data_IF_921043796417
#
_entry.id   IF_921043796417
#
_cell.length_a   1.000
_cell.length_b   1.000
_cell.length_c   1.000
_cell.angle_alpha   90.00
_cell.angle_beta   90.00
_cell.angle_gamma   90.00
#
_symmetry.space_group_name_H-M   'P 1'
#
loop_
_entity.id
_entity.type
_entity.pdbx_description
1 polymer ?
#
# COMPACT_ATOMS: atom_id res chain seq x y z
N UNK A 1 -26.73 -30.79 14.10
CA UNK A 1 -26.70 -29.93 12.63
C UNK A 1 -25.72 -28.74 12.77
N UNK A 2 -24.51 -29.30 12.39
CA UNK A 2 -23.20 -27.94 12.45
C UNK A 2 -21.98 -28.67 11.34
N UNK A 3 -22.11 -28.01 10.59
CA UNK A 3 -21.16 -28.06 9.36
C UNK A 3 -20.85 -26.74 8.62
N UNK A 4 -20.27 -25.76 9.46
CA UNK A 4 -19.99 -24.51 8.81
C UNK A 4 -18.53 -24.59 9.51
N UNK A 5 -17.36 -25.24 9.33
CA UNK A 5 -16.22 -25.17 9.76
C UNK A 5 -15.06 -25.60 8.59
N UNK A 6 -15.33 -26.51 7.28
CA UNK A 6 -14.36 -26.76 6.33
C UNK A 6 -14.40 -26.13 5.03
N UNK A 7 -15.27 -25.30 4.52
CA UNK A 7 -15.45 -24.72 3.55
C UNK A 7 -14.34 -23.84 2.82
N UNK A 8 -13.95 -22.64 3.91
CA UNK A 8 -12.61 -22.26 3.51
C UNK A 8 -11.93 -22.37 3.02
N UNK A 9 -11.03 -23.63 3.22
CA UNK A 9 -9.87 -24.00 2.92
C UNK A 9 -9.96 -25.03 1.27
N UNK A 10 -10.45 -25.61 1.43
CA UNK A 10 -10.79 -26.29 0.08
C UNK A 10 -11.41 -25.50 -1.05
N UNK A 11 -12.17 -24.28 -0.74
CA UNK A 11 -12.44 -23.52 -1.95
C UNK A 11 -11.34 -22.09 -2.16
N UNK A 12 -10.47 -22.32 -1.00
CA UNK A 12 -8.85 -21.45 -1.50
C UNK A 12 -8.13 -22.27 -1.96
N UNK A 13 -8.46 -23.55 -2.06
CA UNK A 13 -7.03 -24.76 -2.44
C UNK A 13 -7.55 -24.83 -3.87
N UNK A 14 -8.48 -24.68 -4.43
CA UNK A 14 -9.14 -24.77 -5.77
C UNK A 14 -9.15 -23.49 -6.37
N UNK A 15 -9.69 -22.52 -5.81
CA UNK A 15 -9.78 -21.10 -6.45
C UNK A 15 -8.66 -20.79 -6.71
N UNK A 16 -7.69 -20.27 -5.68
CA UNK A 16 -6.18 -19.40 -6.11
C UNK A 16 -5.28 -19.84 -6.97
N UNK A 17 -5.02 -21.53 -7.34
CA UNK A 17 -4.50 -21.95 -8.26
C UNK A 17 -5.00 -22.22 -9.66
N UNK A 18 -6.22 -22.05 -9.85
CA UNK A 18 -6.84 -21.81 -11.19
C UNK A 18 -7.13 -20.29 -11.55
N UNK A 19 -6.81 -19.56 -10.58
CA UNK A 19 -6.69 -17.95 -10.82
C UNK A 19 -5.75 -17.51 -10.79
N UNK A 20 -4.44 -17.66 -10.33
CA UNK A 20 -3.12 -18.13 -10.61
C UNK A 20 -2.55 -18.50 -11.87
N UNK A 21 -3.15 -19.76 -12.51
CA UNK A 21 -2.92 -20.49 -14.08
C UNK A 21 -4.03 -19.42 -14.71
N UNK A 22 -4.63 -18.76 -14.42
CA UNK A 22 -5.74 -17.95 -15.63
C UNK A 22 -4.35 -17.01 -15.60
N UNK A 23 -4.10 -16.26 -14.77
CA UNK A 23 -3.28 -14.57 -14.19
C UNK A 23 -2.02 -14.98 -15.75
N UNK A 24 -1.27 -15.79 -15.28
CA UNK A 24 -0.06 -16.86 -15.69
C UNK A 24 -0.66 -17.16 -17.29
N UNK A 25 -1.44 -17.62 -17.40
CA UNK A 25 -1.73 -17.94 -18.99
C UNK A 25 -1.82 -17.03 -19.74
N UNK A 26 -2.80 -15.64 -19.05
CA UNK A 26 -3.03 -14.39 -19.91
C UNK A 26 -1.43 -13.55 -19.89
N UNK A 27 -0.41 -13.32 -19.12
CA UNK A 27 0.59 -12.86 -18.88
C UNK A 27 1.36 -13.51 -20.28
N UNK A 28 1.22 -14.98 -20.46
CA UNK A 28 2.16 -15.62 -21.54
C UNK A 28 1.95 -15.46 -22.58
N UNK A 29 0.20 -15.24 -22.66
CA UNK A 29 -0.19 -14.93 -24.22
C UNK A 29 0.02 -13.64 -24.67
N UNK A 30 0.49 -12.25 -23.86
CA UNK A 30 0.89 -10.79 -24.03
C UNK A 30 2.16 -11.33 -25.38
N UNK A 31 1.98 -10.31 -26.42
CA UNK A 31 3.08 -10.01 -27.01
C UNK A 31 4.45 -9.43 -26.45
N UNK A 32 5.80 -10.17 -27.04
CA UNK A 32 7.01 -10.60 -26.11
C UNK A 32 7.84 -8.66 -25.79
N UNK A 33 6.60 -7.71 -26.59
CA UNK A 33 7.24 -6.85 -26.25
C UNK A 33 7.44 -6.26 -24.74
N UNK A 34 8.03 -5.48 -23.99
CA UNK A 34 8.07 -5.27 -22.14
C UNK A 34 6.84 -4.18 -21.93
N UNK A 35 6.52 -3.21 -22.87
CA UNK A 35 5.86 -2.13 -22.80
C UNK A 35 3.80 -3.15 -22.22
N UNK A 36 3.99 -4.16 -23.74
CA UNK A 36 2.52 -4.72 -23.10
C UNK A 36 2.65 -5.46 -22.07
N UNK A 37 3.85 -6.41 -21.64
CA UNK A 37 3.45 -7.12 -20.70
C UNK A 37 3.48 -6.56 -19.28
N UNK A 38 3.73 -5.53 -19.47
CA UNK A 38 3.71 -4.54 -18.32
C UNK A 38 2.46 -3.83 -18.19
N UNK A 39 1.93 -3.62 -19.50
CA UNK A 39 0.37 -3.20 -19.07
C UNK A 39 -0.63 -4.68 -18.79
N UNK A 40 -0.52 -5.73 -19.08
CA UNK A 40 -0.94 -6.17 -18.72
C UNK A 40 -0.55 -7.17 -17.00
N UNK A 41 0.60 -6.51 -16.71
CA UNK A 41 0.92 -6.95 -15.40
C UNK A 41 0.30 -5.89 -14.76
N UNK A 42 0.09 -5.11 -14.83
CA UNK A 42 -0.89 -3.53 -14.04
C UNK A 42 -1.81 -4.06 -13.89
N UNK A 43 -2.34 -4.28 -15.16
CA UNK A 43 -4.36 -5.04 -15.14
C UNK A 43 -4.51 -5.81 -13.96
N UNK A 44 -3.74 -6.83 -13.08
CA UNK A 44 -3.57 -7.51 -12.12
C UNK A 44 -2.73 -7.11 -10.96
N UNK A 45 -1.88 -6.38 -11.23
CA UNK A 45 -0.89 -6.21 -10.31
C UNK A 45 -1.35 -4.80 -9.34
N UNK A 46 -1.97 -3.56 -10.26
CA UNK A 46 -2.71 -2.73 -9.63
C UNK A 46 -3.61 -2.80 -8.01
N UNK A 47 -4.69 -3.63 -8.80
CA UNK A 47 -5.69 -4.20 -7.39
C UNK A 47 -4.86 -4.88 -6.31
N UNK A 48 -4.23 -5.89 -6.62
CA UNK A 48 -2.82 -6.07 -5.66
C UNK A 48 -2.16 -5.20 -4.78
N UNK A 49 -2.06 -3.78 -5.47
CA UNK A 49 -0.75 -2.98 -4.95
C UNK A 49 -2.29 -2.24 -3.32
N UNK A 50 -3.12 -2.38 -4.12
CA UNK A 50 -4.60 -1.31 -3.03
C UNK A 50 -4.60 -2.24 -2.10
N UNK A 51 -5.23 -3.43 -2.66
CA UNK A 51 -5.41 -4.21 -1.55
C UNK A 51 -4.05 -4.48 -0.63
N UNK A 52 -2.79 -4.57 -1.12
CA UNK A 52 -1.78 -4.40 0.27
C UNK A 52 -2.01 -3.64 0.78
N UNK A 53 -1.72 -2.32 0.14
CA UNK A 53 -1.82 -0.73 0.54
C UNK A 53 -2.90 -1.08 2.47
N UNK A 54 -4.16 -1.16 1.71
CA UNK A 54 -5.14 -1.61 2.95
C UNK A 54 -5.17 -2.22 4.37
N UNK A 55 -4.05 -3.42 3.71
CA UNK A 55 -3.76 -4.12 4.88
C UNK A 55 -2.41 -3.65 5.41
N UNK A 56 -1.55 -2.69 5.01
CA UNK A 56 -0.55 -1.65 6.04
C UNK A 56 -1.60 -0.55 6.50
N UNK A 57 -2.81 -0.75 7.11
CA UNK A 57 -2.94 0.17 8.35
C UNK A 57 -3.07 -0.79 9.28
N UNK A 58 -3.26 0.69 10.70
CA UNK A 58 -2.55 0.10 11.86
C UNK A 58 -4.10 -0.86 12.23
N UNK A 59 -5.15 -0.35 12.35
CA UNK A 59 -6.11 -1.44 13.00
C UNK A 59 -7.32 -0.91 12.01
N UNK A 60 -8.87 -1.64 12.45
CA UNK A 60 -9.91 -1.31 11.94
C UNK A 60 -10.19 0.09 12.37
N UNK A 61 -9.84 0.31 13.59
CA UNK A 61 -10.62 1.55 13.97
C UNK A 61 -9.36 2.79 13.83
N UNK A 62 -8.32 2.83 13.28
CA UNK A 62 -7.36 3.48 12.56
C UNK A 62 -7.22 3.16 11.46
N UNK A 63 -7.94 3.80 10.31
CA UNK A 63 -7.00 2.64 8.62
C UNK A 63 -5.90 3.76 8.43
N UNK A 64 -4.98 3.60 9.08
CA UNK A 64 -3.73 4.45 8.98
C UNK A 64 -2.76 3.91 8.63
N UNK A 65 -1.81 4.32 7.89
CA UNK A 65 -0.43 4.02 8.12
C UNK A 65 0.58 4.93 9.04
N UNK A 66 0.94 4.69 10.14
CA UNK A 66 1.16 5.50 11.11
C UNK A 66 2.70 5.06 10.65
N UNK A 67 2.99 6.51 10.88
CA UNK A 67 4.54 6.93 10.59
C UNK A 67 4.93 7.48 11.88
N UNK A 68 4.50 7.99 13.16
CA UNK A 68 4.88 8.01 14.28
C UNK A 68 3.67 9.14 15.09
N UNK A 69 4.04 8.94 16.09
CA UNK A 69 2.95 9.63 17.06
C UNK A 69 4.58 11.27 17.70
N UNK A 70 3.87 12.69 17.95
CA UNK A 70 4.55 13.04 18.77
C UNK A 70 3.78 14.07 19.40
N UNK A 71 4.14 14.38 21.04
CA UNK A 71 3.42 15.51 21.69
C UNK A 71 3.84 16.72 21.77
N UNK A 72 2.54 17.58 21.55
CA UNK A 72 2.19 18.77 21.25
C UNK A 72 2.68 19.44 22.66
N UNK A 73 3.11 20.69 22.24
CA UNK A 73 3.56 21.68 23.90
C UNK A 73 2.49 21.43 25.03
N UNK A 74 1.17 20.56 24.80
CA UNK A 74 0.13 20.79 25.90
C UNK A 74 0.04 19.31 26.39
N UNK A 75 1.53 18.63 25.79
CA UNK A 75 1.22 17.18 26.73
C UNK A 75 0.53 15.84 25.60
N UNK A 76 0.21 16.41 24.86
CA UNK A 76 -0.98 15.50 24.27
C UNK A 76 -0.59 15.05 22.59
N UNK A 77 -0.83 14.08 22.73
CA UNK A 77 -0.16 13.00 21.79
C UNK A 77 -0.46 12.91 20.12
N UNK A 78 -0.19 13.71 19.34
CA UNK A 78 -0.62 13.50 17.78
C UNK A 78 -0.22 12.64 16.92
N UNK A 79 -0.71 12.23 16.10
CA UNK A 79 -0.75 10.81 15.55
C UNK A 79 -0.65 11.06 14.00
N UNK A 80 0.58 10.78 13.43
CA UNK A 80 1.13 11.16 12.17
C UNK A 80 0.94 9.44 10.69
N UNK A 81 1.00 10.28 9.91
CA UNK A 81 0.87 9.21 9.02
C UNK A 81 0.28 9.25 7.87
N UNK A 82 -0.40 8.28 7.00
CA UNK A 82 -0.63 8.17 5.57
C UNK A 82 -2.48 7.94 6.15
N UNK A 83 -3.03 8.23 5.16
CA UNK A 83 -5.03 7.93 5.42
C UNK A 83 -4.81 6.73 4.45
N UNK A 84 -5.38 5.61 4.59
CA UNK A 84 -5.46 4.52 3.83
C UNK A 84 -6.73 4.16 3.84
N UNK A 85 -8.00 5.05 4.13
CA UNK A 85 -9.58 4.68 4.22
C UNK A 85 -10.65 5.15 3.37
N UNK A 86 -9.64 4.29 1.93
CA UNK A 86 -10.26 4.88 0.53
C UNK A 86 -10.00 3.38 -0.20
N UNK A 87 -10.82 2.88 -1.24
CA UNK A 87 -10.64 2.19 -1.91
C UNK A 87 -9.65 2.38 -3.02
N UNK A 88 -8.73 2.79 -2.94
CA UNK A 88 -7.44 3.64 -3.90
C UNK A 88 -6.62 4.30 -3.25
N UNK A 89 -5.73 4.23 -2.43
CA UNK A 89 -5.09 5.07 -1.31
C UNK A 89 -3.86 5.50 -2.44
N UNK A 90 -3.36 4.99 -3.43
CA UNK A 90 -2.45 5.13 -4.13
C UNK A 90 -2.64 5.61 -5.84
N UNK A 91 -2.10 6.49 -6.02
CA UNK A 91 -1.86 6.53 -7.69
C UNK A 91 -1.17 5.59 -8.57
N UNK A 92 -1.32 4.99 -9.22
CA UNK A 92 -0.54 4.06 -10.01
C UNK A 92 0.01 5.37 -11.31
N UNK A 93 0.85 5.48 -11.78
CA UNK A 93 1.55 6.18 -12.94
C UNK A 93 2.14 5.87 -13.63
N UNK A 94 2.38 5.18 -15.19
CA UNK A 94 3.48 4.63 -15.78
C UNK A 94 4.09 5.72 -16.75
N UNK A 95 5.21 5.57 -16.67
CA UNK A 95 5.75 5.94 -17.79
C UNK A 95 7.52 5.13 -18.32
N UNK A 96 6.74 5.09 -19.79
CA UNK A 96 7.54 3.65 -20.02
C UNK A 96 7.38 2.42 -19.57
N UNK A 97 8.87 1.85 -19.00
CA UNK A 97 8.34 1.05 -18.28
C UNK A 97 8.71 0.85 -16.23
N UNK A 98 8.78 2.47 -16.24
CA UNK A 98 8.60 2.71 -14.65
C UNK A 98 6.93 2.52 -14.27
N UNK A 99 7.13 1.78 -13.42
CA UNK A 99 5.47 2.44 -13.02
C UNK A 99 5.82 2.85 -11.32
N UNK A 100 5.08 4.52 -10.98
CA UNK A 100 5.14 4.68 -10.12
C UNK A 100 3.84 4.61 -9.16
N UNK A 101 4.32 4.19 -7.32
CA UNK A 101 2.76 4.01 -6.83
C UNK A 101 3.17 5.36 -5.87
N UNK A 102 2.08 6.20 -6.27
CA UNK A 102 2.01 7.87 -5.93
C UNK A 102 1.44 7.88 -4.52
N UNK A 103 1.35 7.95 -3.56
CA UNK A 103 1.01 8.16 -2.61
C UNK A 103 1.15 9.67 -1.61
N UNK A 104 -0.24 10.13 -1.12
CA UNK A 104 0.00 11.69 -0.23
C UNK A 104 1.42 11.60 0.34
N UNK A 105 1.15 13.03 1.25
CA UNK A 105 2.01 13.09 1.85
C UNK A 105 1.61 13.29 3.45
N UNK A 106 2.46 12.70 4.10
CA UNK A 106 1.97 12.08 5.41
C UNK A 106 1.43 13.46 6.31
N UNK A 107 0.50 13.33 7.08
CA UNK A 107 0.09 14.30 7.78
C UNK A 107 -0.19 14.41 9.07
N UNK A 108 -1.09 14.79 10.27
CA UNK A 108 -1.79 14.86 11.21
C UNK A 108 -2.91 13.81 11.10
N UNK A 109 -3.31 13.03 11.55
CA UNK A 109 -4.36 12.43 11.23
C UNK A 109 -5.16 12.11 12.95
N UNK A 110 -5.24 12.23 14.01
CA UNK A 110 -5.75 12.17 14.65
C UNK A 110 -4.73 13.05 16.09
N UNK A 111 -5.29 12.39 17.56
CA UNK A 111 -4.80 12.45 18.71
C UNK A 111 -5.47 11.66 19.50
N UNK A 112 -4.51 11.47 20.82
CA UNK A 112 -4.56 10.13 21.73
C UNK A 112 -3.59 9.28 21.79
N UNK A 113 -3.28 8.75 22.48
CA UNK A 113 -2.41 7.03 22.49
C UNK A 113 -3.01 6.09 21.74
N UNK A 114 -1.72 5.84 21.02
CA UNK A 114 -2.13 4.21 20.30
C UNK A 114 -2.30 3.18 21.06
N UNK A 115 -2.91 2.28 21.45
CA UNK A 115 -3.33 1.29 21.89
C UNK A 115 -2.86 0.00 20.60
N UNK A 116 -2.82 -1.28 21.35
CA UNK A 116 -2.24 -2.45 20.88
C UNK A 116 -1.16 -2.81 20.53
N UNK A 117 -0.64 -4.21 19.89
CA UNK A 117 0.97 -4.71 20.14
C UNK A 117 1.41 -3.69 19.01
N UNK A 118 1.26 -3.45 17.47
CA UNK A 118 1.52 -2.11 16.99
C UNK A 118 1.95 -0.87 17.08
N UNK A 119 1.59 -0.67 18.29
CA UNK A 119 1.56 0.34 18.80
C UNK A 119 2.85 0.78 19.48
N UNK A 120 3.53 -0.28 19.92
CA UNK A 120 4.70 -0.35 20.56
C UNK A 120 5.87 -0.21 19.19
N UNK A 121 5.39 -0.78 18.09
CA UNK A 121 6.36 -0.63 16.78
C UNK A 121 6.13 1.15 16.24
N UNK A 122 6.15 1.91 16.82
CA UNK A 122 5.61 3.36 16.47
C UNK A 122 6.12 4.45 17.36
N UNK A 123 7.65 4.75 16.88
CA UNK A 123 8.56 5.73 17.81
C UNK A 123 7.25 7.10 17.91
N UNK A 124 7.74 7.49 19.13
CA UNK A 124 6.93 8.48 19.75
C UNK A 124 8.12 9.59 20.22
N UNK A 125 7.85 10.84 20.11
CA UNK A 125 8.77 11.61 19.95
C UNK A 125 8.03 12.91 20.94
N UNK A 126 9.12 13.47 22.04
CA UNK A 126 8.43 14.62 22.66
C UNK A 126 8.36 15.57 22.46
N UNK A 127 8.02 16.55 23.77
CA UNK A 127 8.34 18.26 22.83
C UNK A 127 9.21 18.67 22.86
N UNK A 128 9.57 19.15 21.38
CA UNK A 128 10.94 19.80 21.16
C UNK A 128 11.59 18.85 20.32
N UNK A 129 11.26 17.40 20.49
CA UNK A 129 11.83 16.91 19.72
C UNK A 129 11.65 16.99 17.88
N UNK A 130 12.83 16.82 17.12
CA UNK A 130 12.08 17.10 15.93
C UNK A 130 11.94 15.16 15.02
N UNK A 131 10.90 14.77 14.57
CA UNK A 131 10.89 13.29 14.13
C UNK A 131 11.57 13.73 12.84
N UNK A 132 12.37 12.16 12.53
CA UNK A 132 12.58 12.38 11.07
C UNK A 132 11.93 12.42 9.98
N UNK A 133 11.97 12.90 8.86
CA UNK A 133 10.72 13.20 7.82
C UNK A 133 9.85 11.76 7.49
N UNK A 134 8.42 12.41 8.03
CA UNK A 134 7.62 11.14 8.11
C UNK A 134 7.40 10.74 6.26
N UNK A 135 7.75 11.13 5.39
CA UNK A 135 7.61 11.00 3.95
C UNK A 135 8.46 9.37 3.55
N UNK A 136 9.99 9.98 4.15
CA UNK A 136 11.21 8.79 4.21
C UNK A 136 10.59 7.72 4.81
N UNK A 137 9.82 7.80 5.93
CA UNK A 137 9.15 6.62 6.85
C UNK A 137 8.47 6.02 6.53
N UNK A 138 7.65 6.97 6.00
CA UNK A 138 6.04 6.23 4.95
C UNK A 138 6.69 5.62 3.85
N UNK A 139 7.68 6.07 2.91
CA UNK A 139 8.54 5.32 1.69
C UNK A 139 9.01 3.97 2.43
N UNK A 140 9.78 4.04 3.17
CA UNK A 140 10.56 2.70 3.75
C UNK A 140 9.35 1.61 4.40
N UNK A 141 8.56 2.46 5.02
CA UNK A 141 7.43 1.42 5.10
C UNK A 141 6.41 0.76 4.20
N UNK A 142 6.47 0.99 3.07
CA UNK A 142 5.22 0.87 1.95
C UNK A 142 6.50 0.10 0.86
N UNK A 143 7.46 0.61 1.03
CA UNK A 143 8.28 -0.27 -0.18
C UNK A 143 8.77 -1.79 0.78
N UNK A 144 9.16 -2.41 2.05
CA UNK A 144 9.25 -3.33 2.45
C UNK A 144 8.03 -3.81 2.60
N UNK A 145 6.87 -3.31 2.70
CA UNK A 145 5.70 -4.43 2.15
C UNK A 145 5.40 -4.73 1.15
N UNK A 146 5.73 -3.86 -0.20
CA UNK A 146 5.69 -4.25 -1.72
C UNK A 146 6.86 -4.84 -2.17
N UNK A 147 7.81 -5.36 -1.59
CA UNK A 147 9.19 -5.14 -1.62
C UNK A 147 8.91 -6.90 -2.83
N UNK A 148 8.14 -7.49 -2.12
CA UNK A 148 8.19 -8.86 -3.40
C UNK A 148 7.39 -8.79 -4.74
N UNK A 149 6.44 -7.10 -4.82
CA UNK A 149 6.23 -7.05 -5.94
C UNK A 149 6.96 -6.29 -6.80
N UNK A 150 7.59 -5.18 -6.10
CA UNK A 150 9.04 -4.42 -6.86
C UNK A 150 9.95 -5.68 -7.08
N UNK A 151 10.32 -6.81 -6.67
CA UNK A 151 11.40 -7.68 -6.88
C UNK A 151 10.37 -7.84 -8.57
N UNK A 152 9.50 -8.84 -8.50
CA UNK A 152 8.87 -9.89 -8.79
C UNK A 152 8.58 -8.83 -10.41
N UNK A 153 8.18 -7.52 -10.50
CA UNK A 153 8.21 -6.98 -12.07
C UNK A 153 9.28 -6.87 -12.32
N UNK A 154 10.15 -6.61 -11.80
CA UNK A 154 11.62 -6.34 -12.33
C UNK A 154 12.47 -7.94 -13.13
N UNK A 155 12.28 -8.80 -12.29
CA UNK A 155 12.25 -10.42 -13.00
C UNK A 155 11.40 -10.67 -13.73
N UNK A 156 10.29 -10.43 -14.09
CA UNK A 156 8.93 -10.72 -14.79
C UNK A 156 9.29 -9.65 -16.25
N UNK A 157 9.66 -8.78 -16.15
CA UNK A 157 9.89 -7.89 -17.39
C UNK A 157 11.11 -7.03 -17.32
N UNK A 158 12.14 -7.45 -18.08
CA UNK A 158 13.15 -6.95 -17.83
C UNK A 158 13.52 -5.02 -18.25
N UNK A 159 13.74 -4.67 -17.80
CA UNK A 159 13.62 -3.19 -17.87
C UNK A 159 12.73 -2.12 -17.16
N UNK A 160 11.87 -3.56 -16.31
CA UNK A 160 10.55 -2.80 -15.62
C UNK A 160 10.97 -2.25 -13.86
N UNK A 161 10.66 -1.25 -13.65
CA UNK A 161 10.39 -0.90 -12.20
C UNK A 161 9.22 -0.50 -11.77
N UNK A 162 9.06 -1.18 -10.51
CA UNK A 162 8.01 -0.48 -9.41
C UNK A 162 8.93 0.32 -8.74
N UNK A 163 8.21 1.72 -8.45
CA UNK A 163 8.66 2.72 -7.74
C UNK A 163 7.66 3.29 -6.71
N UNK A 164 8.23 3.87 -5.33
CA UNK A 164 7.55 4.12 -4.13
C UNK A 164 7.43 6.11 -4.70
N UNK A 165 6.96 6.64 -4.62
CA UNK A 165 6.22 8.13 -4.23
C UNK A 165 5.57 9.20 -3.23
N UNK A 166 6.34 9.28 -2.29
CA UNK A 166 5.64 9.94 -1.26
C UNK A 166 5.46 11.24 -1.22
N UNK A 167 4.47 11.77 -0.73
CA UNK A 167 3.96 13.50 -0.77
C UNK A 167 3.71 13.83 -2.57
N UNK A 168 2.98 12.92 -3.14
CA UNK A 168 2.22 13.33 -4.55
C UNK A 168 0.95 13.89 -4.10
N UNK A 169 0.69 15.02 -4.78
CA UNK A 169 -1.24 15.10 -4.99
C UNK A 169 -1.81 14.29 -5.27
N UNK A 170 -2.64 13.95 -4.28
CA UNK A 170 -3.53 12.87 -3.98
C UNK A 170 -4.48 12.77 -5.36
N UNK A 171 -4.77 11.55 -5.93
CA UNK A 171 -5.82 12.00 -6.82
C UNK A 171 -7.17 12.31 -6.45
N UNK A 172 -7.43 13.39 -7.20
CA UNK A 172 -8.58 14.45 -7.83
C UNK A 172 -9.90 13.09 -7.72
N UNK A 173 -10.90 13.32 -6.42
CA UNK A 173 -12.31 12.52 -6.31
C UNK A 173 -12.31 13.18 -7.49
N UNK A 174 -13.48 11.97 -8.31
CA UNK A 174 -14.64 12.59 -9.19
C UNK A 174 -15.28 13.38 -9.04
N UNK A 175 -15.45 14.55 -8.68
CA UNK A 175 -16.73 15.56 -7.91
C UNK A 175 -16.36 17.07 -8.15
N UNK A 176 -14.88 16.97 -8.42
CA UNK A 176 -14.96 18.92 -7.88
C UNK A 176 -14.16 19.55 -9.17
N UNK A 177 -15.19 19.56 -10.01
CA UNK A 177 -16.05 20.29 -10.94
C UNK A 177 -17.36 21.17 -10.65
N UNK A 178 -16.73 22.12 -9.87
CA UNK A 178 -17.75 22.79 -10.17
C UNK A 178 -18.06 24.00 -11.05
#
# INVERSE_FOLDING_TARGET
>A
MVACGLLPAAWFHWFVPREQKRVVGALAAVPGEPGARLDAWLAYGEPMIQTRLQKLRFSTAHPWLVTHTRRTATGEPEIWGLDLDTPSPAQLVRAGLRVEVRLPAPRALGRGELAGSDAERVPSYGPGESPPDPAVRAGMLVEWFLAGMIEAVAEDIEGAELVVRIGASPPHAPGDGG
#
